data_IF_758852292087
#
_entry.id   IF_758852292087
#
_cell.length_a   1.000
_cell.length_b   1.000
_cell.length_c   1.000
_cell.angle_alpha   90.00
_cell.angle_beta   90.00
_cell.angle_gamma   90.00
#
_symmetry.space_group_name_H-M   'P 1'
#
loop_
_entity.id
_entity.type
_entity.pdbx_description
1 polymer ?
#
# COMPACT_ATOMS: atom_id res chain seq x y z
N UNK A 1 27.08 -0.53 -7.12
CA UNK A 1 25.88 0.33 -7.98
C UNK A 1 24.76 -0.94 -6.68
N UNK A 2 23.67 -0.61 -6.32
CA UNK A 2 22.67 -1.57 -5.64
C UNK A 2 21.31 -1.09 -7.11
N UNK A 3 21.26 -2.33 -7.59
CA UNK A 3 20.24 -2.76 -8.65
C UNK A 3 18.68 -1.81 -7.65
N UNK A 4 18.50 -1.02 -8.36
CA UNK A 4 17.07 -1.20 -7.64
C UNK A 4 15.97 -1.68 -8.95
N UNK A 5 14.98 -2.41 -8.25
CA UNK A 5 14.30 -3.20 -8.73
C UNK A 5 12.48 -2.00 -9.42
N UNK A 6 12.23 -2.25 -10.12
CA UNK A 6 11.18 -1.30 -10.78
C UNK A 6 9.73 -2.73 -10.52
N UNK A 7 8.55 -1.88 -10.52
CA UNK A 7 6.99 -3.12 -10.48
C UNK A 7 6.19 -2.25 -10.95
N UNK A 8 5.16 -2.69 -11.79
CA UNK A 8 3.95 -2.28 -12.45
C UNK A 8 2.68 -3.15 -12.13
N UNK A 9 1.79 -3.40 -11.02
CA UNK A 9 0.61 -3.78 -10.13
C UNK A 9 -0.39 -3.06 -11.19
N UNK A 10 -1.37 -3.75 -12.09
CA UNK A 10 -2.76 -3.23 -12.99
C UNK A 10 -3.49 -4.32 -12.49
N UNK A 11 -4.95 -4.09 -12.82
CA UNK A 11 -5.96 -4.78 -12.78
C UNK A 11 -6.10 -6.02 -11.74
N UNK A 12 -5.57 -6.08 -10.88
CA UNK A 12 -5.19 -6.95 -9.84
C UNK A 12 -5.88 -6.99 -8.68
N UNK A 13 -6.38 -8.24 -8.68
CA UNK A 13 -7.29 -7.99 -6.98
C UNK A 13 -6.06 -8.98 -6.02
N UNK A 14 -6.07 -8.74 -4.70
CA UNK A 14 -5.20 -8.75 -3.30
C UNK A 14 -6.34 -8.95 -2.30
N UNK A 15 -6.73 -11.00 -1.68
CA UNK A 15 -7.47 -11.08 -0.99
C UNK A 15 -6.72 -11.56 -0.03
N UNK A 16 -7.13 -11.90 1.58
CA UNK A 16 -6.83 -12.01 2.69
C UNK A 16 -5.42 -11.46 2.78
N UNK A 17 -5.10 -10.21 2.33
CA UNK A 17 -3.52 -10.16 2.09
C UNK A 17 -3.06 -9.41 3.70
N UNK A 18 -1.50 -9.52 3.33
CA UNK A 18 -0.98 -8.55 4.75
C UNK A 18 -0.66 -9.71 5.85
N UNK A 19 0.43 -9.60 6.81
CA UNK A 19 0.19 -10.35 7.93
C UNK A 19 -0.33 -9.11 9.46
N UNK A 20 -1.07 -9.69 10.24
CA UNK A 20 -1.58 -9.23 11.58
C UNK A 20 -0.40 -9.23 12.06
N UNK A 21 -0.01 -8.12 12.81
CA UNK A 21 1.36 -7.71 13.61
C UNK A 21 0.91 -6.29 14.86
N UNK A 22 0.71 -6.34 16.09
CA UNK A 22 0.21 -5.24 16.18
C UNK A 22 1.50 -4.59 17.35
N UNK A 23 2.73 -4.50 16.55
CA UNK A 23 3.98 -3.99 16.86
C UNK A 23 3.56 -2.33 16.37
N UNK A 24 4.76 -1.72 17.32
CA UNK A 24 4.82 -0.59 16.68
C UNK A 24 6.11 -0.89 14.87
N UNK A 25 5.80 -0.09 13.53
CA UNK A 25 6.57 -0.26 12.60
C UNK A 25 5.95 -1.56 11.41
N UNK A 26 5.00 -2.03 11.29
CA UNK A 26 4.48 -2.87 10.77
C UNK A 26 3.82 -2.93 9.39
N UNK A 27 4.93 -1.98 8.90
CA UNK A 27 4.61 -1.78 7.28
C UNK A 27 5.06 -2.23 6.50
N UNK A 28 5.77 -3.09 6.70
CA UNK A 28 6.44 -4.54 5.76
C UNK A 28 5.79 -5.52 5.85
N UNK A 29 4.79 -5.91 6.75
CA UNK A 29 3.81 -6.67 6.86
C UNK A 29 2.17 -6.62 6.01
N UNK A 30 2.09 -5.06 5.19
CA UNK A 30 1.20 -4.74 3.85
C UNK A 30 1.11 -5.79 3.27
N UNK A 31 -0.10 -5.48 2.27
CA UNK A 31 -0.41 -6.15 1.27
C UNK A 31 0.63 -6.35 0.07
N UNK A 32 1.17 -5.13 -0.21
CA UNK A 32 2.13 -4.53 -0.70
C UNK A 32 3.12 -3.74 -0.39
N UNK A 33 4.24 -4.00 0.08
CA UNK A 33 5.30 -3.13 0.37
C UNK A 33 6.80 -3.08 -0.17
N UNK A 34 6.97 -1.18 -0.58
CA UNK A 34 7.46 -1.28 -1.04
C UNK A 34 8.70 0.06 -0.33
N UNK A 35 9.96 -0.03 -0.57
CA UNK A 35 10.91 0.64 0.61
C UNK A 35 12.23 0.81 0.19
N UNK A 36 12.57 2.33 0.06
CA UNK A 36 13.71 2.84 -0.49
C UNK A 36 13.97 2.77 -2.31
N UNK A 37 12.66 3.31 -2.70
CA UNK A 37 12.42 3.27 -4.20
C UNK A 37 12.87 4.66 -4.56
N UNK A 38 13.37 5.26 -3.88
CA UNK A 38 13.41 7.08 -4.02
C UNK A 38 12.85 7.48 -5.05
N UNK A 39 13.43 8.00 -5.80
CA UNK A 39 13.04 9.32 -6.87
C UNK A 39 12.15 7.66 -8.29
N UNK A 40 10.94 8.31 -8.50
CA UNK A 40 10.36 7.87 -9.50
C UNK A 40 11.22 7.96 -10.74
N UNK A 41 10.82 7.20 -11.89
CA UNK A 41 11.99 6.91 -13.11
C UNK A 41 10.78 6.57 -14.46
N UNK A 42 10.19 7.35 -15.01
CA UNK A 42 9.64 7.25 -16.04
C UNK A 42 10.09 5.61 -16.93
N UNK A 43 11.43 5.78 -16.94
CA UNK A 43 12.12 4.83 -18.07
C UNK A 43 11.77 3.23 -17.46
N UNK A 44 11.77 3.45 -16.02
CA UNK A 44 11.43 2.24 -14.93
C UNK A 44 10.66 2.42 -14.16
N UNK A 45 9.06 2.71 -14.42
CA UNK A 45 7.95 3.05 -13.90
C UNK A 45 7.88 2.01 -13.22
N UNK A 46 7.86 2.55 -11.48
CA UNK A 46 6.77 1.39 -10.61
C UNK A 46 5.71 2.33 -10.64
N UNK A 47 4.49 1.24 -10.66
CA UNK A 47 3.05 2.13 -9.58
C UNK A 47 2.07 1.38 -9.28
N UNK A 48 0.93 1.57 -8.86
CA UNK A 48 -0.27 0.84 -8.37
C UNK A 48 -0.91 1.32 -9.32
N UNK A 49 -1.92 0.73 -9.83
CA UNK A 49 -3.14 1.09 -10.32
C UNK A 49 -4.10 -0.05 -10.46
N UNK A 50 -5.45 0.91 -10.92
CA UNK A 50 -7.02 0.09 -10.61
C UNK A 50 -7.04 -1.52 -10.19
N UNK A 51 -6.21 -1.88 -9.17
CA UNK A 51 -6.25 -2.59 -8.62
C UNK A 51 -7.08 -2.52 -7.39
N UNK A 52 -7.53 -3.88 -6.64
CA UNK A 52 -8.39 -4.10 -5.25
C UNK A 52 -7.84 -5.10 -3.98
N UNK A 53 -8.46 -4.47 -3.14
CA UNK A 53 -7.30 -5.11 -1.69
C UNK A 53 -8.71 -5.10 -1.06
N UNK A 54 -9.14 -6.25 -0.78
CA UNK A 54 -10.35 -6.81 0.64
C UNK A 54 -9.59 -7.90 1.09
N UNK A 55 -10.19 -7.81 2.58
CA UNK A 55 -10.15 -8.22 3.91
C UNK A 55 -8.21 -8.46 4.52
N UNK A 56 -8.22 -7.57 4.73
CA UNK A 56 -6.68 -7.43 5.43
C UNK A 56 -6.31 -7.65 6.36
N UNK A 57 -5.23 -7.66 6.81
CA UNK A 57 -4.86 -7.84 7.90
C UNK A 57 -3.85 -7.16 8.63
N UNK A 58 -3.74 -6.06 7.50
CA UNK A 58 -2.30 -4.61 7.59
C UNK A 58 -2.96 -4.29 6.73
N UNK A 59 -1.85 -2.77 6.40
CA UNK A 59 -2.37 -1.63 5.56
C UNK A 59 -2.39 -2.56 4.41
N UNK A 60 -3.21 -2.17 3.43
CA UNK A 60 -3.10 -2.52 2.01
C UNK A 60 -1.99 -2.43 1.01
N UNK A 61 -1.40 -0.76 1.19
CA UNK A 61 -0.39 -0.29 0.25
C UNK A 61 0.89 0.36 1.47
N UNK A 62 1.78 -0.06 0.91
CA UNK A 62 2.53 0.68 2.32
C UNK A 62 4.20 1.21 1.17
N UNK A 63 4.32 2.57 1.33
CA UNK A 63 5.38 2.47 0.63
C UNK A 63 6.58 3.57 1.38
N UNK A 64 7.49 3.18 1.45
CA UNK A 64 8.63 3.91 2.17
C UNK A 64 9.52 4.80 1.57
N UNK A 65 9.64 5.88 1.38
CA UNK A 65 10.96 6.23 0.95
C UNK A 65 10.90 6.56 -0.28
N UNK A 66 9.70 6.60 -0.72
CA UNK A 66 9.47 6.57 -1.95
C UNK A 66 9.39 8.18 -2.84
N UNK A 67 9.45 8.86 -3.61
CA UNK A 67 9.23 10.04 -4.35
C UNK A 67 8.57 9.81 -5.83
N UNK A 68 7.32 10.46 -5.81
CA UNK A 68 6.74 10.59 -6.85
C UNK A 68 5.90 9.45 -7.84
N UNK A 69 6.19 8.34 -7.10
CA UNK A 69 5.25 7.07 -7.21
C UNK A 69 4.12 7.28 -7.32
N UNK A 70 3.09 7.08 -8.04
CA UNK A 70 1.47 6.78 -8.70
C UNK A 70 1.03 5.38 -8.10
N UNK A 71 0.44 5.80 -7.17
CA UNK A 71 -0.73 4.80 -6.53
C UNK A 71 -2.12 5.01 -6.95
N UNK A 72 -3.08 4.94 -7.70
CA UNK A 72 -3.80 5.64 -8.88
C UNK A 72 -5.37 4.28 -8.77
N UNK A 73 -6.73 5.07 -8.67
CA UNK A 73 -7.87 4.14 -9.15
C UNK A 73 -7.74 3.07 -8.60
N UNK A 74 -7.19 2.80 -7.34
CA UNK A 74 -7.37 1.55 -6.37
C UNK A 74 -8.35 1.88 -5.78
N UNK A 75 -9.12 0.01 -4.94
CA UNK A 75 -10.23 0.08 -4.19
C UNK A 75 -9.59 -0.60 -2.77
N UNK A 76 -9.72 -0.41 -1.99
CA UNK A 76 -8.99 -0.71 -0.63
C UNK A 76 -10.29 -0.92 0.32
N UNK A 77 -11.01 -2.44 0.69
CA UNK A 77 -11.66 -3.12 1.51
C UNK A 77 -11.87 -3.50 2.33
N UNK A 78 -12.07 -3.44 3.50
CA UNK A 78 -12.20 -4.12 4.79
C UNK A 78 -10.71 -4.66 5.42
N UNK A 79 -9.63 -3.97 6.18
CA UNK A 79 -8.50 -3.69 6.03
C UNK A 79 -8.30 -3.07 7.70
N UNK A 80 -7.38 -4.11 8.02
CA UNK A 80 -7.06 -3.92 9.56
C UNK A 80 -6.01 -3.07 9.25
N UNK A 81 -6.03 -2.13 9.97
CA UNK A 81 -5.25 -0.67 10.30
C UNK A 81 -5.06 0.16 8.86
N UNK A 82 -4.11 0.86 8.69
CA UNK A 82 -4.41 2.33 7.79
C UNK A 82 -4.44 1.58 6.10
N UNK A 83 -5.25 2.05 5.30
CA UNK A 83 -5.63 1.30 3.95
C UNK A 83 -4.54 1.47 3.42
N UNK A 84 -3.54 2.84 3.37
CA UNK A 84 -2.57 3.11 2.49
C UNK A 84 -1.40 3.75 3.10
N UNK A 85 -0.52 3.58 3.45
CA UNK A 85 0.61 4.31 4.14
C UNK A 85 2.17 4.70 3.10
N UNK A 86 2.23 5.86 3.41
CA UNK A 86 3.58 6.24 2.52
C UNK A 86 4.04 7.33 2.81
N UNK A 87 5.94 7.26 2.66
CA UNK A 87 6.40 8.29 3.01
C UNK A 87 7.23 8.66 1.80
N UNK A 88 8.07 9.85 2.02
CA UNK A 88 8.68 10.65 0.94
C UNK A 88 7.86 12.01 0.75
N UNK A 89 8.28 12.38 -0.84
CA UNK A 89 7.90 13.62 -1.49
C UNK A 89 7.06 13.44 -2.80
N UNK A 90 6.18 14.05 -3.22
CA UNK A 90 5.47 14.01 -4.57
C UNK A 90 4.75 12.58 -4.69
N UNK A 91 4.94 11.77 -3.87
CA UNK A 91 3.94 10.43 -4.41
C UNK A 91 2.59 11.30 -4.97
N UNK A 92 1.96 10.40 -5.37
CA UNK A 92 0.40 10.94 -6.20
C UNK A 92 -0.29 9.60 -5.72
N UNK A 93 -1.43 10.00 -4.93
CA UNK A 93 -2.41 9.27 -4.55
C UNK A 93 -3.69 9.63 -4.82
N UNK A 94 -4.13 9.39 -6.06
CA UNK A 94 -5.31 9.49 -6.87
C UNK A 94 -6.32 8.80 -7.25
N UNK A 95 -7.74 9.27 -7.11
CA UNK A 95 -9.01 8.48 -7.60
C UNK A 95 -8.86 6.99 -6.68
N UNK A 96 -8.52 6.60 -5.58
CA UNK A 96 -8.49 5.56 -4.80
C UNK A 96 -9.44 5.19 -3.75
N UNK A 97 -10.58 4.65 -3.77
CA UNK A 97 -11.66 4.41 -2.89
C UNK A 97 -10.96 3.63 -1.33
N UNK A 98 -11.30 4.30 -0.22
CA UNK A 98 -10.73 3.36 0.84
C UNK A 98 -11.39 3.71 1.56
N UNK A 99 -12.54 2.11 2.18
CA UNK A 99 -13.73 1.95 2.86
C UNK A 99 -13.34 0.96 3.85
N UNK A 100 -14.01 0.90 4.68
CA UNK A 100 -13.81 0.05 5.97
C UNK A 100 -12.64 -0.45 6.68
N UNK A 101 -11.89 0.64 7.15
CA UNK A 101 -10.74 0.34 8.34
C UNK A 101 -10.83 0.17 9.30
N UNK A 102 -10.91 -0.97 10.04
CA UNK A 102 -10.84 -1.34 11.48
C UNK A 102 -9.46 -1.42 11.96
N UNK A 103 -9.33 -0.64 13.50
CA UNK A 103 -8.22 -0.67 14.47
C UNK A 103 -8.27 -1.29 15.40
N UNK A 104 -7.91 -2.45 16.66
CA UNK A 104 -8.37 -2.94 17.51
C UNK A 104 -8.47 -2.20 18.73
N UNK A 105 -7.63 -0.94 18.70
CA UNK A 105 -8.33 -0.09 19.94
C UNK A 105 -8.92 0.68 19.97
N UNK A 106 -9.85 0.82 18.56
CA UNK A 106 -11.02 1.14 19.00
C UNK A 106 -12.20 0.32 18.08
N UNK A 107 -12.18 -1.08 19.52
CA UNK A 107 -12.94 -1.97 19.19
C UNK A 107 -14.30 -2.15 18.36
N UNK A 108 -14.00 -2.94 17.58
CA UNK A 108 -15.36 -3.54 16.95
C UNK A 108 -15.12 -5.05 16.75
N UNK A 109 -15.70 -6.10 17.85
CA UNK A 109 -15.35 -7.45 17.60
C UNK A 109 -17.04 -7.43 17.02
N UNK A 110 -17.22 -8.32 15.85
CA UNK A 110 -18.38 -8.34 14.87
C UNK A 110 -19.20 -9.34 16.13
#
# INVERSE_FOLDING_TARGET
ACYKGYVRISNTQFIGFGQFDDSYNTEQRAGIYFTGLGNYDPNRATYIDSSSFDGGNNAAISMLGTNGVPITNNVVFNTYRAGIVITGTNNIVQNNLVATVYWLGTGQIP
#
